data_IF_435739804238
#
_entry.id   IF_435739804238
#
_cell.length_a   1.000
_cell.length_b   1.000
_cell.length_c   1.000
_cell.angle_alpha   90.00
_cell.angle_beta   90.00
_cell.angle_gamma   90.00
#
_symmetry.space_group_name_H-M   'P 1'
#
loop_
_entity.id
_entity.type
_entity.pdbx_description
1 polymer ?
#
# COMPACT_ATOMS: atom_id res chain seq x y z
N UNK A 1 -13.01 -2.34 10.38
CA UNK A 1 -12.77 -1.08 9.84
C UNK A 1 -14.12 0.02 9.89
N UNK A 2 -14.71 0.49 11.08
CA UNK A 2 -16.25 1.16 11.02
C UNK A 2 -16.62 2.69 10.29
N UNK A 3 -14.84 3.63 10.58
CA UNK A 3 -14.95 4.86 10.40
C UNK A 3 -15.13 5.29 8.94
N UNK A 4 -14.14 4.48 8.43
CA UNK A 4 -14.89 5.00 6.66
C UNK A 4 -15.81 4.31 6.22
N UNK A 5 -16.99 3.55 6.67
CA UNK A 5 -17.76 3.29 6.07
C UNK A 5 -19.12 4.44 6.60
N UNK A 6 -18.59 4.95 7.78
CA UNK A 6 -19.84 5.90 8.39
C UNK A 6 -19.19 7.24 7.79
N UNK A 7 -18.18 7.16 7.16
CA UNK A 7 -17.99 8.99 6.22
C UNK A 7 -18.34 8.63 5.17
N UNK A 8 -18.43 7.51 4.38
CA UNK A 8 -18.96 6.78 3.30
C UNK A 8 -20.60 7.42 3.08
N UNK A 9 -21.24 7.07 4.04
CA UNK A 9 -22.68 6.95 4.44
C UNK A 9 -22.76 8.88 4.21
N UNK A 10 -22.17 9.40 4.67
CA UNK A 10 -22.39 10.97 4.84
C UNK A 10 -22.30 11.81 3.36
N UNK A 11 -23.20 12.43 3.15
CA UNK A 11 -22.72 13.71 1.65
C UNK A 11 -21.80 14.22 1.56
N UNK A 12 -21.01 14.37 0.34
CA UNK A 12 -19.80 15.30 0.42
C UNK A 12 -19.80 16.37 1.08
N UNK A 13 -20.41 17.18 0.83
CA UNK A 13 -20.44 18.73 1.15
C UNK A 13 -20.34 18.39 2.32
N UNK A 14 -21.81 17.51 3.42
CA UNK A 14 -21.54 16.81 4.75
C UNK A 14 -19.47 16.48 5.22
N UNK A 15 -19.29 15.46 4.65
CA UNK A 15 -17.97 15.51 4.95
C UNK A 15 -17.02 16.47 5.24
N UNK A 16 -17.26 17.13 4.19
CA UNK A 16 -16.34 18.44 4.12
C UNK A 16 -16.08 19.21 5.53
N UNK A 17 -17.68 19.91 6.10
CA UNK A 17 -17.96 20.38 6.79
C UNK A 17 -17.63 19.53 8.19
N UNK A 18 -17.71 18.43 8.44
CA UNK A 18 -17.50 17.66 9.10
C UNK A 18 -15.96 17.95 9.50
N UNK A 19 -15.04 17.29 8.54
CA UNK A 19 -13.63 17.72 8.37
C UNK A 19 -12.83 18.81 8.97
N UNK A 20 -13.82 20.07 8.24
CA UNK A 20 -13.31 21.21 8.83
C UNK A 20 -13.27 21.40 9.99
N UNK A 21 -14.58 21.15 10.81
CA UNK A 21 -15.22 21.79 11.88
C UNK A 21 -14.15 20.62 12.86
N UNK A 22 -13.64 19.26 12.70
CA UNK A 22 -12.72 18.45 13.42
C UNK A 22 -11.28 19.19 13.13
N UNK A 23 -10.78 19.85 12.33
CA UNK A 23 -9.84 20.28 12.02
C UNK A 23 -9.91 21.47 13.25
N UNK A 24 -10.58 22.60 13.29
CA UNK A 24 -10.60 23.49 13.66
C UNK A 24 -10.68 23.27 14.98
N UNK A 25 -11.32 22.13 15.67
CA UNK A 25 -11.08 21.74 17.47
C UNK A 25 -9.90 21.39 17.32
N UNK A 26 -8.90 21.08 16.44
CA UNK A 26 -7.47 20.56 16.63
C UNK A 26 -6.44 21.50 16.50
N UNK A 27 -6.91 22.90 15.88
CA UNK A 27 -5.98 23.66 15.58
C UNK A 27 -6.37 25.04 15.85
N UNK A 28 -6.17 25.23 17.33
CA UNK A 28 -7.03 26.68 18.07
C UNK A 28 -6.14 28.00 17.64
N UNK A 29 -4.71 27.76 16.74
CA UNK A 29 -4.05 28.78 16.71
C UNK A 29 -4.36 29.23 15.33
N UNK A 30 -5.09 28.89 14.12
CA UNK A 30 -5.65 29.30 12.87
C UNK A 30 -6.89 28.98 12.74
N UNK A 31 -7.45 29.97 12.20
CA UNK A 31 -8.63 29.97 11.71
C UNK A 31 -8.65 28.96 10.04
N UNK A 32 -9.20 27.73 10.26
CA UNK A 32 -9.25 26.73 9.56
C UNK A 32 -10.31 26.58 8.10
N UNK A 33 -11.34 27.70 8.75
CA UNK A 33 -12.36 27.87 7.46
C UNK A 33 -11.95 28.89 6.73
N UNK A 34 -10.90 30.05 7.00
CA UNK A 34 -10.71 31.17 6.33
C UNK A 34 -9.37 30.58 5.38
N UNK A 35 -8.45 29.42 5.73
CA UNK A 35 -7.54 28.85 4.75
C UNK A 35 -7.61 27.85 3.97
N UNK A 36 -9.38 27.55 4.30
CA UNK A 36 -9.71 26.44 3.48
C UNK A 36 -10.05 26.87 1.46
N UNK A 37 -9.32 26.13 0.91
CA UNK A 37 -9.44 26.52 -0.93
C UNK A 37 -10.41 25.50 -1.54
N UNK A 38 -10.06 24.50 -1.57
CA UNK A 38 -10.69 22.72 -2.06
C UNK A 38 -10.48 21.81 -1.28
N UNK A 39 -11.31 21.00 -1.44
CA UNK A 39 -11.27 19.66 -0.66
C UNK A 39 -11.54 18.23 -1.76
N UNK A 40 -10.50 16.99 -1.54
CA UNK A 40 -10.73 15.81 -2.54
C UNK A 40 -11.32 14.87 -2.01
N UNK A 41 -11.74 14.08 -1.96
CA UNK A 41 -11.67 12.51 -0.86
C UNK A 41 -12.30 11.49 -2.02
N UNK A 42 -11.95 10.48 -1.45
CA UNK A 42 -11.85 8.60 -2.60
C UNK A 42 -12.37 7.74 -1.55
N UNK A 43 -13.89 6.86 -1.65
CA UNK A 43 -13.97 5.96 -0.93
C UNK A 43 -13.21 4.58 -1.65
N UNK A 44 -12.58 4.64 -1.21
CA UNK A 44 -11.50 3.08 -1.85
C UNK A 44 -12.40 2.07 -1.71
N UNK A 45 -13.26 1.45 -1.37
CA UNK A 45 -14.59 0.71 -0.90
C UNK A 45 -15.00 0.49 -2.35
N UNK A 46 -15.36 1.37 -2.95
CA UNK A 46 -16.32 2.14 -4.00
C UNK A 46 -15.51 2.02 -5.52
N UNK A 47 -14.20 2.26 -5.19
CA UNK A 47 -13.30 2.30 -6.32
C UNK A 47 -13.04 0.46 -7.09
N UNK A 48 -12.41 0.96 -8.01
CA UNK A 48 -11.56 -0.51 -8.88
C UNK A 48 -10.96 -1.42 -7.66
N UNK A 49 -10.70 -0.71 -6.94
CA UNK A 49 -9.05 -1.50 -5.88
C UNK A 49 -10.31 -2.13 -4.68
N UNK A 50 -11.99 -2.03 -4.74
CA UNK A 50 -12.55 -2.52 -3.82
C UNK A 50 -12.31 -2.34 -2.18
N UNK A 51 -11.68 -1.37 -1.51
CA UNK A 51 -11.45 -0.63 -0.17
C UNK A 51 -9.91 -1.62 -0.22
N UNK A 52 -9.64 -1.05 1.34
CA UNK A 52 -8.30 -1.99 1.65
C UNK A 52 -8.48 -3.77 1.93
N UNK A 53 -7.49 -4.64 1.98
CA UNK A 53 -7.78 -5.42 2.40
C UNK A 53 -6.63 -6.01 4.41
N UNK A 54 -7.34 -6.74 5.02
CA UNK A 54 -7.05 -7.00 6.13
C UNK A 54 -7.32 -8.16 6.10
N UNK A 55 -6.68 -9.12 6.78
CA UNK A 55 -7.01 -10.42 7.54
C UNK A 55 -7.56 -10.60 8.76
N UNK A 56 -8.89 -11.08 8.64
CA UNK A 56 -9.16 -11.51 10.38
C UNK A 56 -8.82 -12.42 10.62
N UNK A 57 -8.80 -12.75 12.45
CA UNK A 57 -8.30 -13.57 12.82
C UNK A 57 -8.08 -14.95 12.47
N UNK A 58 -6.55 -15.54 12.19
CA UNK A 58 -6.32 -16.69 11.69
C UNK A 58 -6.18 -16.91 10.28
N UNK A 59 -6.97 -16.07 9.42
CA UNK A 59 -6.67 -16.03 8.25
C UNK A 59 -5.58 -15.91 7.44
N UNK A 60 -4.55 -15.35 7.92
CA UNK A 60 -3.10 -15.07 7.87
C UNK A 60 -2.67 -16.38 8.13
N UNK A 61 -2.50 -17.12 9.08
CA UNK A 61 -2.00 -18.53 9.22
C UNK A 61 -2.45 -19.63 8.42
N UNK A 62 -3.74 -19.36 8.15
CA UNK A 62 -4.83 -20.58 7.44
C UNK A 62 -4.44 -20.02 5.64
N UNK A 63 -4.07 -19.27 5.49
CA UNK A 63 -4.39 -18.34 3.69
C UNK A 63 -2.90 -18.25 2.84
N UNK A 64 -2.27 -17.87 3.91
CA UNK A 64 -1.10 -17.00 3.68
C UNK A 64 -0.33 -17.49 2.46
N UNK A 65 0.00 -18.81 2.97
CA UNK A 65 0.86 -19.83 2.14
C UNK A 65 -0.03 -20.11 0.90
N UNK A 66 -1.14 -20.68 0.99
CA UNK A 66 -1.85 -21.00 0.04
C UNK A 66 -2.45 -19.88 -0.79
N UNK A 67 -2.06 -18.38 -0.73
CA UNK A 67 -2.47 -17.52 -1.74
C UNK A 67 -1.42 -17.29 -2.47
N UNK A 68 0.27 -18.04 -2.08
CA UNK A 68 1.62 -17.54 -2.46
C UNK A 68 1.68 -19.07 -3.71
N UNK A 69 0.88 -19.69 -3.61
CA UNK A 69 1.50 -20.72 -4.43
C UNK A 69 0.52 -20.51 -5.60
N UNK A 70 1.34 -20.94 -7.19
CA UNK A 70 1.05 -20.74 -8.55
C UNK A 70 -0.39 -21.86 -8.54
N UNK A 71 -1.53 -21.74 -9.06
CA UNK A 71 -2.26 -22.59 -9.67
C UNK A 71 -1.99 -22.55 -11.48
N UNK A 72 -1.34 -23.89 -11.47
CA UNK A 72 -0.90 -24.32 -12.82
C UNK A 72 0.05 -23.05 -13.15
N UNK A 73 -0.49 -22.19 -14.40
CA UNK A 73 0.65 -21.65 -14.95
C UNK A 73 0.25 -19.74 -14.50
N UNK A 74 -1.21 -20.07 -13.35
CA UNK A 74 -1.33 -19.12 -12.74
C UNK A 74 -0.95 -18.47 -11.66
N UNK A 75 -0.25 -17.14 -11.49
CA UNK A 75 0.72 -16.61 -10.44
C UNK A 75 0.22 -15.31 -9.91
N UNK A 76 0.18 -15.17 -8.82
CA UNK A 76 -0.85 -14.27 -7.83
C UNK A 76 0.31 -12.75 -7.45
N UNK A 77 0.25 -12.33 -7.96
CA UNK A 77 0.91 -10.81 -7.50
C UNK A 77 0.07 -9.99 -6.86
N UNK A 78 0.46 -10.10 -5.33
CA UNK A 78 -0.67 -9.16 -4.69
C UNK A 78 0.34 -8.03 -3.96
N UNK A 79 -0.53 -7.35 -2.78
CA UNK A 79 0.08 -6.41 -1.89
C UNK A 79 0.15 -7.65 -0.63
N UNK A 80 -1.20 -8.27 -0.13
CA UNK A 80 -1.39 -9.22 1.06
C UNK A 80 -0.37 -10.85 0.57
N UNK A 81 0.74 -11.03 0.24
CA UNK A 81 1.15 -12.23 0.70
C UNK A 81 2.49 -11.64 0.66
N UNK A 82 2.57 -10.48 1.54
CA UNK A 82 3.98 -10.31 2.35
C UNK A 82 3.68 -9.92 3.44
N UNK A 83 4.52 -9.77 4.56
CA UNK A 83 3.97 -9.02 6.37
C UNK A 83 3.99 -7.76 6.57
N UNK A 84 3.62 -7.18 5.17
CA UNK A 84 4.19 -5.69 5.06
C UNK A 84 2.78 -5.22 4.48
N UNK A 85 1.62 -5.66 4.58
CA UNK A 85 -0.11 -5.41 4.25
C UNK A 85 -0.06 -3.91 4.03
N UNK A 86 -0.87 -3.21 3.20
CA UNK A 86 -1.28 -1.79 2.93
C UNK A 86 0.06 -1.15 2.44
N UNK A 87 0.57 -1.60 2.07
CA UNK A 87 2.61 -1.15 1.71
C UNK A 87 2.97 -1.62 0.00
N UNK A 88 3.42 -1.04 -0.47
CA UNK A 88 3.45 -0.52 -2.07
C UNK A 88 4.84 -1.74 -1.86
N UNK A 89 6.07 -1.89 -0.44
CA UNK A 89 6.42 -2.70 -0.75
C UNK A 89 6.31 -4.26 -0.62
N UNK A 90 4.83 -4.40 -0.12
CA UNK A 90 4.76 -5.44 0.05
C UNK A 90 4.25 -6.18 -1.69
N UNK A 91 3.63 -5.73 -2.55
CA UNK A 91 3.55 -5.75 -3.83
C UNK A 91 4.87 -5.88 -4.66
N UNK A 92 5.86 -5.08 -4.32
CA UNK A 92 7.40 -5.64 -4.93
C UNK A 92 7.91 -6.64 -4.71
N UNK A 93 8.08 -6.90 -3.45
CA UNK A 93 8.42 -8.52 -2.78
C UNK A 93 7.59 -9.47 -3.52
N UNK A 94 6.07 -9.43 -3.96
CA UNK A 94 5.59 -10.36 -4.41
C UNK A 94 5.77 -10.82 -5.76
N UNK A 95 6.04 -9.35 -6.26
CA UNK A 95 6.99 -8.90 -7.86
C UNK A 95 8.13 -10.23 -8.07
N UNK A 96 8.88 -10.02 -7.52
CA UNK A 96 10.17 -10.01 -7.45
C UNK A 96 10.10 -11.89 -7.04
N UNK A 97 9.14 -12.43 -6.08
CA UNK A 97 8.96 -13.50 -5.99
C UNK A 97 8.26 -14.37 -7.20
N UNK A 98 7.26 -13.87 -7.68
CA UNK A 98 6.56 -14.25 -8.93
C UNK A 98 7.60 -14.37 -10.17
N UNK A 99 8.66 -13.84 -10.21
CA UNK A 99 9.21 -13.50 -11.07
C UNK A 99 10.13 -14.62 -11.27
N UNK A 100 11.11 -14.94 -9.86
CA UNK A 100 12.04 -15.83 -9.77
C UNK A 100 11.46 -17.19 -10.08
N UNK A 101 10.03 -17.04 -9.28
CA UNK A 101 9.53 -18.67 -9.82
C UNK A 101 9.02 -19.04 -11.11
N UNK A 102 8.66 -17.99 -12.24
CA UNK A 102 8.20 -18.18 -13.46
C UNK A 102 10.23 -18.25 -14.45
N UNK A 103 11.06 -17.41 -13.81
CA UNK A 103 12.25 -17.96 -14.96
C UNK A 103 12.95 -19.21 -14.49
N UNK A 104 12.67 -19.50 -13.02
CA UNK A 104 13.62 -20.65 -12.66
C UNK A 104 14.90 -19.86 -12.15
N UNK A 105 15.39 -18.71 -11.82
CA UNK A 105 16.64 -18.34 -12.18
C UNK A 105 16.35 -17.55 -10.29
N UNK A 106 17.36 -17.47 -8.87
CA UNK A 106 17.50 -17.31 -7.64
C UNK A 106 17.70 -15.65 -8.09
N UNK A 107 17.89 -14.99 -8.42
CA UNK A 107 18.41 -13.55 -9.23
C UNK A 107 17.79 -13.00 -10.45
N UNK A 108 17.02 -12.16 -9.72
CA UNK A 108 15.70 -11.08 -10.69
C UNK A 108 16.73 -10.21 -10.60
N UNK A 109 17.64 -9.98 -11.89
CA UNK A 109 18.64 -8.89 -12.76
C UNK A 109 17.02 -7.54 -13.05
N UNK A 110 17.63 -6.18 -12.49
CA UNK A 110 16.92 -4.89 -12.78
C UNK A 110 17.13 -4.75 -14.61
N UNK A 111 16.12 -4.38 -15.35
CA UNK A 111 16.34 -4.89 -16.85
C UNK A 111 17.53 -3.12 -16.71
N UNK A 112 18.38 -3.41 -17.53
CA UNK A 112 19.51 -2.50 -18.18
C UNK A 112 20.84 -2.80 -17.00
N UNK A 113 20.98 -3.63 -16.10
CA UNK A 113 22.00 -3.51 -15.35
C UNK A 113 23.05 -4.08 -16.47
N UNK A 114 22.67 -4.81 -17.12
CA UNK A 114 23.91 -5.16 -18.17
C UNK A 114 24.73 -3.65 -18.33
N UNK A 115 24.09 -2.70 -18.54
CA UNK A 115 24.66 -1.39 -19.31
C UNK A 115 24.94 -0.24 -17.92
N UNK A 116 24.73 -0.94 -16.53
CA UNK A 116 25.14 0.12 -15.75
C UNK A 116 26.26 -0.56 -15.36
N UNK A 117 27.31 0.54 -15.33
CA UNK A 117 29.17 -0.26 -15.45
C UNK A 117 29.06 -0.15 -13.48
N UNK A 118 29.62 -1.34 -13.24
CA UNK A 118 29.34 -1.62 -12.05
C UNK A 118 30.16 -0.44 -10.99
N UNK A 119 29.50 0.56 -9.99
CA UNK A 119 29.78 1.37 -8.95
C UNK A 119 30.59 0.48 -8.15
N UNK A 120 31.25 0.41 -7.88
CA UNK A 120 32.35 -0.14 -6.43
C UNK A 120 31.51 0.01 -5.56
N UNK A 121 30.50 -0.84 -5.44
CA UNK A 121 29.78 -1.41 -3.53
C UNK A 121 30.82 -0.59 -2.70
N UNK A 122 30.84 0.62 -2.02
CA UNK A 122 31.95 0.57 -0.69
C UNK A 122 30.69 -0.21 0.20
N UNK A 123 30.80 -1.71 0.47
CA UNK A 123 30.44 -2.01 1.55
C UNK A 123 30.80 -2.14 2.82
N UNK A 124 31.96 -1.08 3.03
CA UNK A 124 32.17 -1.10 4.42
C UNK A 124 32.19 0.82 5.21
N UNK A 125 31.36 1.59 4.53
CA UNK A 125 30.91 2.47 5.24
C UNK A 125 30.06 2.39 6.20
N UNK A 126 29.69 2.82 7.45
CA UNK A 126 28.61 2.92 8.57
C UNK A 126 27.65 3.64 8.71
N UNK A 127 26.88 3.75 8.24
CA UNK A 127 25.71 5.26 8.21
C UNK A 127 26.10 5.53 9.44
N UNK A 128 26.21 7.39 9.51
CA UNK A 128 26.35 8.03 10.35
C UNK A 128 24.93 8.97 10.74
N UNK A 129 24.56 8.75 11.77
CA UNK A 129 23.14 9.35 12.29
C UNK A 129 23.69 10.89 12.12
#
# INVERSE_FOLDING_TARGET
>A
MNDAYRMQSIPRDQRISLALHDLQRFYDNVDVYDQYVDAFDVCWSQEYATGDAMFLPEQFTRFYQVVKQPEGNIYCIVEHPNRHHTWIAGTIGSVIQVVTQIQGEEDVRGFGEEYIKPTPKRVHEPWRA
#
